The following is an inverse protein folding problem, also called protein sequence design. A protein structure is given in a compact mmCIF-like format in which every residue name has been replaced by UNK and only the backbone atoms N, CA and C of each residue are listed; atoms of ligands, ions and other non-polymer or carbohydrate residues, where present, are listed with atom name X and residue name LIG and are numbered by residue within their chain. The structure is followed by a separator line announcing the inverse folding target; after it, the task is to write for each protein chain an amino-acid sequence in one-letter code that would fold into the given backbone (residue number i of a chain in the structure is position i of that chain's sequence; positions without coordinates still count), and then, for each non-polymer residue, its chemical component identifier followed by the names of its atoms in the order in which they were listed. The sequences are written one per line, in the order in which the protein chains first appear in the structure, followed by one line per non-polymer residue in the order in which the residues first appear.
data_IF_914911167172
#
_entry.id   IF_914911167172
#
_cell.length_a   1.000
_cell.length_b   1.000
_cell.length_c   1.000
_cell.angle_alpha   90.00
_cell.angle_beta   90.00
_cell.angle_gamma   90.00
#
_symmetry.space_group_name_H-M   'P 1'
#
loop_
_entity.id
_entity.type
_entity.pdbx_description
1 polymer ?
#
# COMPACT_ATOMS: atom_id res chain seq x y z
N UNK A 1 -7.70 -10.20 -20.58
CA UNK A 1 -8.03 -9.72 -21.89
C UNK A 1 -9.75 -9.05 -21.62
N UNK A 2 -10.71 -10.06 -21.41
CA UNK A 2 -12.18 -10.02 -21.38
C UNK A 2 -12.66 -8.36 -21.22
N UNK A 3 -12.44 -8.03 -20.19
CA UNK A 3 -12.96 -6.33 -20.02
C UNK A 3 -12.97 -5.42 -21.09
N UNK A 4 -11.80 -5.13 -21.38
CA UNK A 4 -10.78 -4.30 -22.69
C UNK A 4 -11.67 -4.30 -23.80
N UNK A 5 -11.96 -6.43 -24.56
CA UNK A 5 -12.80 -6.35 -25.35
C UNK A 5 -14.20 -6.31 -24.55
N UNK A 6 -14.68 -6.38 -23.80
CA UNK A 6 -15.66 -5.92 -23.63
C UNK A 6 -16.19 -4.16 -23.52
N UNK A 7 -15.19 -3.44 -23.35
CA UNK A 7 -15.33 -2.02 -23.75
C UNK A 7 -15.42 -1.71 -24.90
N UNK A 8 -14.55 -2.07 -25.77
CA UNK A 8 -14.54 -2.40 -27.40
C UNK A 8 -15.65 -2.39 -27.99
N UNK A 9 -16.32 -4.04 -27.49
CA UNK A 9 -18.09 -4.32 -28.29
C UNK A 9 -18.86 -2.83 -27.70
N UNK A 10 -19.08 -2.15 -26.56
CA UNK A 10 -19.77 -1.33 -26.21
C UNK A 10 -19.93 0.25 -27.01
N UNK A 11 -18.30 0.12 -27.31
CA UNK A 11 -18.00 1.61 -27.96
C UNK A 11 -18.05 1.97 -29.12
N UNK A 12 -18.42 0.14 -29.99
CA UNK A 12 -19.25 -0.25 -31.20
C UNK A 12 -20.42 -0.13 -31.53
N UNK A 13 -20.99 0.26 -30.26
CA UNK A 13 -22.55 -0.63 -30.21
C UNK A 13 -23.11 -1.94 -30.78
N UNK A 14 -22.03 -2.81 -30.50
CA UNK A 14 -22.46 -4.25 -30.81
C UNK A 14 -23.01 -4.94 -29.85
N UNK A 15 -22.65 -4.65 -28.37
CA UNK A 15 -23.38 -5.01 -27.04
C UNK A 15 -23.52 -4.25 -26.54
N UNK A 16 -24.71 -3.91 -25.30
CA UNK A 16 -24.92 -3.15 -24.02
C UNK A 16 -23.99 -3.56 -22.72
N UNK A 17 -23.82 -2.31 -21.95
CA UNK A 17 -23.04 -2.64 -20.97
C UNK A 17 -23.46 -3.56 -19.93
N UNK A 18 -24.85 -4.00 -19.91
CA UNK A 18 -25.46 -4.89 -18.65
C UNK A 18 -25.41 -6.71 -19.30
N UNK A 19 -25.71 -6.88 -20.38
CA UNK A 19 -25.00 -7.76 -21.17
C UNK A 19 -23.85 -8.34 -21.20
N UNK A 20 -22.28 -7.18 -20.98
CA UNK A 20 -21.27 -7.60 -20.98
C UNK A 20 -20.98 -7.90 -19.40
N UNK A 21 -21.56 -6.86 -18.45
CA UNK A 21 -21.28 -7.20 -17.09
C UNK A 21 -22.03 -8.60 -16.81
N UNK A 22 -22.89 -8.68 -17.26
CA UNK A 22 -23.87 -10.65 -17.01
C UNK A 22 -22.88 -12.01 -18.11
N UNK A 23 -22.30 -11.29 -19.16
CA UNK A 23 -21.19 -12.33 -19.30
C UNK A 23 -20.17 -12.28 -18.51
N UNK A 24 -19.04 -11.63 -18.52
CA UNK A 24 -18.78 -11.35 -17.08
C UNK A 24 -18.48 -12.37 -15.98
N UNK A 25 -19.99 -11.93 -15.06
CA UNK A 25 -20.18 -12.67 -14.21
C UNK A 25 -20.76 -14.34 -14.38
N UNK A 26 -20.99 -14.33 -15.66
CA UNK A 26 -21.33 -16.06 -16.09
C UNK A 26 -19.98 -16.43 -16.20
N UNK A 27 -18.82 -15.94 -16.65
CA UNK A 27 -17.32 -16.08 -17.46
C UNK A 27 -16.96 -16.97 -15.60
N UNK A 28 -17.41 -15.60 -14.62
CA UNK A 28 -16.51 -15.94 -13.02
C UNK A 28 -17.83 -17.22 -12.51
N UNK A 29 -18.71 -16.97 -12.32
CA UNK A 29 -19.42 -18.11 -11.54
C UNK A 29 -19.34 -19.29 -12.21
N UNK A 30 -19.05 -19.57 -13.84
CA UNK A 30 -18.23 -21.02 -14.08
C UNK A 30 -17.48 -21.54 -13.87
N UNK A 31 -16.06 -21.05 -13.75
CA UNK A 31 -15.10 -20.96 -13.16
C UNK A 31 -15.23 -22.47 -11.82
N UNK A 32 -14.05 -23.46 -11.67
CA UNK A 32 -14.58 -24.33 -10.33
C UNK A 32 -13.88 -23.57 -9.30
N UNK A 33 -14.02 -23.31 -8.34
CA UNK A 33 -13.60 -22.63 -6.83
C UNK A 33 -12.65 -23.61 -7.05
N UNK A 34 -11.04 -23.12 -6.22
CA UNK A 34 -9.82 -23.66 -5.58
C UNK A 34 -10.20 -24.81 -4.82
N UNK A 35 -10.95 -24.44 -3.80
CA UNK A 35 -11.94 -25.78 -2.91
C UNK A 35 -12.02 -26.76 -3.41
N UNK A 36 -12.90 -26.50 -4.68
CA UNK A 36 -13.73 -27.97 -5.40
C UNK A 36 -12.15 -28.47 -6.34
N UNK A 37 -11.53 -27.68 -6.95
CA UNK A 37 -10.91 -28.65 -7.33
C UNK A 37 -9.70 -29.72 -6.45
N UNK A 38 -9.66 -29.22 -5.30
CA UNK A 38 -8.49 -29.40 -4.29
C UNK A 38 -9.34 -31.13 -3.54
N UNK A 39 -11.16 -30.83 -3.28
CA UNK A 39 -11.71 -31.92 -3.27
C UNK A 39 -11.55 -32.91 -4.27
N UNK A 40 -11.86 -32.66 -5.49
CA UNK A 40 -12.03 -33.62 -6.62
C UNK A 40 -11.04 -34.16 -7.29
N UNK A 41 -9.67 -33.57 -7.00
CA UNK A 41 -8.39 -34.02 -7.55
C UNK A 41 -8.10 -34.55 -5.72
N UNK A 42 -8.53 -34.52 -5.13
CA UNK A 42 -8.08 -35.59 -3.50
C UNK A 42 -6.91 -35.10 -3.49
N UNK A 43 -6.40 -33.36 -3.51
CA UNK A 43 -5.15 -33.08 -3.64
C UNK A 43 -5.03 -32.70 -1.76
N UNK A 44 -5.88 -32.73 -0.80
CA UNK A 44 -5.70 -32.52 0.42
C UNK A 44 -6.75 -33.47 1.57
N UNK A 45 -6.56 -33.92 2.45
CA UNK A 45 -7.59 -34.76 3.32
C UNK A 45 -8.94 -33.42 3.16
N UNK A 46 -10.22 -33.98 4.11
CA UNK A 46 -10.85 -32.91 4.03
C UNK A 46 -10.82 -32.28 5.54
N UNK A 47 -10.05 -32.64 6.25
CA UNK A 47 -9.62 -32.10 7.41
C UNK A 47 -8.81 -30.91 7.36
N UNK A 48 -7.42 -30.81 6.83
CA UNK A 48 -6.63 -30.06 6.52
C UNK A 48 -7.61 -28.63 5.44
N UNK A 49 -8.75 -29.32 4.20
CA UNK A 49 -9.12 -28.01 3.70
C UNK A 49 -10.21 -27.20 4.80
N UNK A 50 -10.46 -28.06 5.99
CA UNK A 50 -11.24 -26.90 6.81
C UNK A 50 -9.92 -26.42 7.73
N UNK A 51 -8.86 -26.56 7.92
CA UNK A 51 -8.15 -26.03 8.65
C UNK A 51 -7.32 -24.78 8.07
N UNK A 52 -7.12 -24.89 6.46
CA UNK A 52 -6.76 -23.82 5.97
C UNK A 52 -7.78 -23.01 5.29
N UNK A 53 -9.09 -22.85 5.43
CA UNK A 53 -9.68 -22.50 5.36
C UNK A 53 -10.09 -21.24 6.79
N UNK A 54 -10.06 -21.91 7.69
CA UNK A 54 -9.94 -21.39 9.38
C UNK A 54 -9.05 -20.32 9.48
N UNK A 55 -7.60 -20.71 8.77
CA UNK A 55 -6.48 -20.22 8.21
C UNK A 55 -6.24 -19.14 8.06
N UNK A 56 -7.26 -18.78 7.01
CA UNK A 56 -7.67 -17.94 5.34
C UNK A 56 -8.08 -16.77 6.43
N UNK A 57 -9.53 -17.27 6.68
CA UNK A 57 -10.60 -16.30 7.69
C UNK A 57 -9.80 -15.55 8.61
N UNK A 58 -8.70 -16.24 9.13
CA UNK A 58 -8.03 -15.47 10.27
C UNK A 58 -7.17 -14.45 10.21
N UNK A 59 -6.45 -14.67 8.70
CA UNK A 59 -5.44 -14.10 8.16
C UNK A 59 -5.47 -13.00 7.36
N UNK A 60 -6.90 -12.79 6.44
CA UNK A 60 -7.19 -12.24 5.16
C UNK A 60 -6.44 -12.77 4.14
N UNK A 61 -5.27 -13.91 4.12
CA UNK A 61 -4.62 -14.21 3.08
C UNK A 61 -5.41 -15.01 1.96
N UNK A 62 -5.34 -15.26 0.85
CA UNK A 62 -5.64 -15.64 -0.35
C UNK A 62 -5.42 -17.26 0.03
N UNK A 63 -6.15 -18.00 -0.79
CA UNK A 63 -6.26 -19.15 -0.49
C UNK A 63 -4.71 -20.29 -1.05
N UNK A 64 -4.72 -19.65 -1.92
CA UNK A 64 -3.12 -19.81 -2.65
C UNK A 64 -2.24 -19.60 -2.12
N UNK A 65 -2.20 -18.34 -1.78
CA UNK A 65 -0.97 -17.77 -0.77
C UNK A 65 -0.83 -18.52 0.52
N UNK A 66 -1.75 -19.01 1.24
CA UNK A 66 -1.99 -19.81 1.96
C UNK A 66 -1.82 -21.53 1.93
N UNK A 67 -1.77 -21.73 1.07
CA UNK A 67 -1.09 -23.07 0.81
C UNK A 67 0.25 -22.99 0.24
N UNK A 68 0.73 -22.66 -0.13
CA UNK A 68 2.18 -22.33 -1.01
C UNK A 68 2.25 -21.97 1.46
N UNK A 69 2.53 -20.87 1.30
CA UNK A 69 2.43 -20.75 2.78
C UNK A 69 2.80 -21.47 3.53
N UNK A 70 2.05 -22.79 3.75
CA UNK A 70 1.79 -24.19 4.88
C UNK A 70 2.64 -25.04 3.99
N UNK A 71 3.17 -24.72 2.43
CA UNK A 71 3.81 -26.12 2.34
C UNK A 71 2.30 -27.27 2.07
N UNK A 72 1.46 -26.99 1.38
CA UNK A 72 0.31 -28.05 1.40
C UNK A 72 0.35 -29.23 0.77
N UNK A 73 1.23 -28.38 -0.57
CA UNK A 73 1.29 -28.30 -2.01
C UNK A 73 2.13 -27.53 -3.08
N UNK A 74 2.82 -28.86 -3.75
CA UNK A 74 3.81 -28.17 -4.58
C UNK A 74 3.56 -27.05 -5.47
N UNK A 75 4.54 -26.43 -6.17
CA UNK A 75 3.96 -25.39 -7.02
C UNK A 75 3.41 -26.18 -8.21
N UNK A 76 4.24 -27.17 -8.66
CA UNK A 76 3.40 -27.91 -9.57
C UNK A 76 2.01 -28.18 -9.57
N UNK A 77 1.26 -28.68 -8.25
CA UNK A 77 0.03 -29.02 -7.99
C UNK A 77 -0.86 -27.44 -8.18
N UNK A 78 -0.37 -26.54 -7.87
CA UNK A 78 -0.43 -25.13 -7.54
C UNK A 78 -1.14 -24.67 -9.34
N UNK A 79 0.07 -24.89 -9.79
CA UNK A 79 -0.14 -24.57 -11.45
C UNK A 79 -1.32 -25.46 -12.06
N UNK A 80 -1.12 -26.69 -11.73
CA UNK A 80 -2.46 -28.19 -12.29
C UNK A 80 -3.89 -27.44 -11.75
N UNK A 81 -3.84 -26.98 -10.44
CA UNK A 81 -4.93 -25.96 -10.52
C UNK A 81 -5.64 -24.86 -10.86
N UNK A 82 -4.35 -24.47 -11.15
CA UNK A 82 -4.88 -22.81 -11.71
C UNK A 82 -5.08 -23.47 -13.51
N UNK A 83 -4.44 -24.21 -13.97
CA UNK A 83 -4.72 -24.64 -15.45
C UNK A 83 -6.04 -25.34 -15.60
N UNK A 84 -6.39 -25.91 -14.49
CA UNK A 84 -7.99 -26.60 -14.33
C UNK A 84 -8.78 -25.74 -13.99
N UNK A 85 -8.65 -24.68 -13.82
CA UNK A 85 -9.57 -23.68 -13.14
C UNK A 85 -9.91 -22.33 -14.75
N UNK A 86 -9.13 -22.79 -15.28
CA UNK A 86 -9.20 -22.52 -16.43
C UNK A 86 -9.50 -23.15 -17.50
N UNK A 87 -9.29 -24.16 -17.97
CA UNK A 87 -9.73 -25.11 -18.40
C UNK A 87 -11.19 -25.63 -18.33
N UNK A 88 -11.60 -25.65 -17.09
CA UNK A 88 -13.13 -25.97 -16.71
C UNK A 88 -14.07 -24.90 -16.59
N UNK A 89 -13.40 -23.44 -16.67
CA UNK A 89 -14.52 -22.90 -16.90
C UNK A 89 -14.63 -22.54 -18.41
N UNK A 90 -16.00 -21.33 -18.40
CA UNK A 90 -16.24 -20.97 -19.85
C UNK A 90 -15.52 -19.40 -20.36
N UNK A 91 -15.51 -19.88 -21.57
CA UNK A 91 -14.71 -18.37 -21.97
C UNK A 91 -15.12 -17.13 -21.83
N UNK A 92 -14.91 -15.91 -21.76
CA UNK A 92 -15.67 -14.69 -22.13
C UNK A 92 -16.27 -14.94 -23.14
N UNK A 93 -15.53 -15.29 -24.63
CA UNK A 93 -16.04 -15.45 -25.84
C UNK A 93 -17.71 -16.24 -25.93
N UNK A 94 -17.85 -17.80 -25.24
CA UNK A 94 -18.63 -18.40 -25.17
C UNK A 94 -20.02 -17.51 -24.03
N UNK A 95 -19.75 -17.13 -23.19
CA UNK A 95 -20.42 -15.91 -22.27
C UNK A 95 -21.05 -14.87 -23.13
N UNK A 96 -20.29 -14.38 -23.29
CA UNK A 96 -20.56 -13.19 -25.03
C UNK A 96 -21.89 -13.70 -25.59
N UNK A 97 -21.73 -15.19 -26.57
CA UNK A 97 -22.20 -15.99 -26.93
C UNK A 97 -23.51 -15.70 -26.82
N UNK A 98 -23.68 -16.67 -25.30
CA UNK A 98 -25.06 -17.09 -24.62
C UNK A 98 -25.68 -16.22 -24.36
N UNK A 99 -25.32 -15.18 -24.15
CA UNK A 99 -25.73 -13.64 -23.08
C UNK A 99 -26.34 -12.44 -24.73
N UNK A 100 -25.92 -12.97 -25.28
CA UNK A 100 -26.09 -11.67 -26.78
C UNK A 100 -26.18 -12.29 -28.39
N UNK A 101 -26.85 -13.45 -28.19
CA UNK A 101 -27.11 -13.66 -29.78
C UNK A 101 -26.13 -13.41 -30.46
N UNK A 102 -25.05 -13.01 -30.21
CA UNK A 102 -23.53 -12.53 -31.56
C UNK A 102 -23.36 -13.90 -32.11
N UNK A 103 -23.46 -14.25 -33.34
CA UNK A 103 -22.87 -14.97 -34.43
C UNK A 103 -21.41 -15.62 -34.19
N UNK A 104 -20.95 -16.71 -33.97
CA UNK A 104 -19.64 -16.77 -33.44
C UNK A 104 -18.25 -16.41 -34.35
N UNK A 105 -18.81 -16.46 -35.73
CA UNK A 105 -18.00 -15.76 -36.87
C UNK A 105 -17.46 -14.52 -36.44
N UNK A 106 -19.14 -13.56 -36.53
CA UNK A 106 -18.83 -12.20 -36.26
C UNK A 106 -18.10 -11.62 -34.88
N UNK A 107 -18.22 -12.65 -33.52
CA UNK A 107 -17.14 -12.13 -32.88
C UNK A 107 -15.72 -12.74 -33.17
N UNK A 108 -15.18 -13.78 -33.37
CA UNK A 108 -14.01 -13.62 -34.34
C UNK A 108 -13.54 -12.59 -35.20
N UNK A 109 -14.51 -12.15 -36.20
CA UNK A 109 -13.72 -11.06 -36.82
C UNK A 109 -13.74 -9.54 -36.10
N UNK A 110 -14.54 -9.30 -35.25
CA UNK A 110 -14.53 -8.41 -34.20
C UNK A 110 -13.25 -8.43 -32.82
N UNK A 111 -12.61 -9.67 -32.76
CA UNK A 111 -11.52 -9.97 -31.73
C UNK A 111 -10.55 -10.02 -32.77
N UNK A 112 -10.50 -10.41 -34.15
CA UNK A 112 -9.07 -9.58 -35.39
C UNK A 112 -9.30 -7.97 -35.47
N UNK A 113 -10.56 -7.50 -35.21
CA UNK A 113 -10.43 -6.20 -35.45
C UNK A 113 -9.86 -5.52 -34.31
N UNK A 114 -10.04 -5.63 -33.03
CA UNK A 114 -9.63 -5.28 -32.04
C UNK A 114 -8.21 -5.82 -31.80
N UNK A 115 -7.48 -6.86 -32.46
CA UNK A 115 -6.18 -7.16 -32.41
C UNK A 115 -5.08 -6.12 -33.38
N UNK A 116 -6.33 -5.82 -34.42
CA UNK A 116 -5.35 -5.09 -35.34
C UNK A 116 -5.26 -3.07 -35.35
N UNK A 117 -6.05 -3.08 -34.43
CA UNK A 117 -6.02 -1.83 -33.91
C UNK A 117 -4.79 -1.70 -33.68
N UNK A 118 -4.60 -0.43 -33.67
CA UNK A 118 -2.59 0.26 -33.20
C UNK A 118 -2.99 0.47 -31.96
N UNK A 119 -2.51 0.01 -30.61
CA UNK A 119 -2.45 -0.19 -29.16
C UNK A 119 -2.18 1.73 -29.11
N UNK A 120 -3.06 2.39 -29.27
CA UNK A 120 -2.70 3.88 -29.66
C UNK A 120 -1.82 4.68 -28.87
N UNK A 121 -0.84 5.46 -29.48
CA UNK A 121 0.41 5.37 -28.17
C UNK A 121 0.07 7.07 -27.98
N UNK A 122 0.81 6.85 -26.63
CA UNK A 122 0.57 7.82 -25.34
C UNK A 122 2.09 9.00 -26.16
N UNK A 123 1.16 9.89 -27.00
CA UNK A 123 1.69 10.59 -28.17
C UNK A 123 3.56 11.29 -27.09
N UNK A 124 4.13 10.50 -28.67
CA UNK A 124 5.41 11.39 -28.67
C UNK A 124 5.42 12.75 -29.56
N UNK A 125 6.56 14.01 -29.25
CA UNK A 125 6.89 14.87 -30.06
C UNK A 125 8.44 14.59 -30.72
N UNK A 126 8.02 15.46 -31.93
CA UNK A 126 8.79 14.77 -33.01
C UNK A 126 10.29 14.54 -32.93
N UNK A 127 11.42 14.10 -32.94
CA UNK A 127 12.65 13.90 -33.92
C UNK A 127 12.60 12.93 -35.01
N UNK A 128 13.32 13.20 -35.84
CA UNK A 128 13.42 12.95 -37.10
C UNK A 128 14.56 11.56 -37.17
N UNK A 129 13.72 10.64 -38.36
CA UNK A 129 14.20 9.44 -38.89
C UNK A 129 15.75 10.45 -39.57
N UNK A 130 16.72 9.12 -39.62
CA UNK A 130 17.35 8.38 -40.88
C UNK A 130 17.53 6.78 -40.55
N UNK A 131 17.33 5.74 -41.40
CA UNK A 131 18.36 5.15 -42.17
C UNK A 131 18.48 3.77 -41.42
N UNK A 132 17.83 2.62 -41.64
CA UNK A 132 17.99 1.28 -41.98
C UNK A 132 19.24 1.30 -41.37
N UNK A 133 19.71 -0.11 -40.36
CA UNK A 133 20.65 -0.82 -39.98
C UNK A 133 19.95 -2.06 -39.17
N UNK A 134 20.38 -3.08 -39.13
CA UNK A 134 20.13 -4.51 -39.00
C UNK A 134 20.43 -4.45 -37.54
N UNK A 135 19.05 -4.82 -36.58
CA UNK A 135 19.58 -5.20 -35.25
C UNK A 135 18.87 -6.17 -34.57
N UNK A 136 19.46 -7.57 -34.34
CA UNK A 136 18.79 -8.25 -33.90
C UNK A 136 18.89 -8.33 -32.27
N UNK A 137 17.83 -7.56 -31.73
CA UNK A 137 17.39 -7.31 -30.05
C UNK A 137 17.07 -8.39 -29.72
N UNK A 138 17.74 -9.79 -29.31
CA UNK A 138 16.73 -10.55 -28.81
C UNK A 138 16.54 -10.22 -27.31
N UNK A 139 15.09 -9.63 -27.25
CA UNK A 139 14.30 -9.59 -25.91
C UNK A 139 14.71 -10.77 -25.06
N UNK A 140 15.14 -10.97 -23.74
CA UNK A 140 15.21 -11.88 -22.73
C UNK A 140 13.74 -12.10 -22.39
N UNK A 141 12.92 -12.47 -22.34
CA UNK A 141 11.78 -13.08 -21.74
C UNK A 141 12.35 -13.29 -20.25
N UNK A 142 11.90 -12.91 -19.00
CA UNK A 142 12.19 -13.90 -17.76
C UNK A 142 11.18 -14.64 -17.61
N UNK A 143 11.64 -15.68 -17.09
CA UNK A 143 10.26 -17.10 -17.13
C UNK A 143 9.34 -16.40 -16.13
N UNK A 144 9.61 -15.78 -14.85
CA UNK A 144 8.38 -15.37 -14.39
C UNK A 144 7.52 -14.25 -15.11
N UNK A 145 7.84 -13.27 -16.01
CA UNK A 145 6.76 -12.48 -16.72
C UNK A 145 6.28 -13.54 -17.75
N UNK A 146 6.73 -14.62 -18.20
CA UNK A 146 6.01 -15.76 -18.80
C UNK A 146 5.06 -16.29 -18.20
N UNK A 147 5.71 -16.82 -17.10
CA UNK A 147 4.63 -17.50 -16.06
C UNK A 147 3.35 -16.59 -15.51
N UNK A 148 3.38 -15.12 -15.49
CA UNK A 148 2.61 -14.10 -15.31
C UNK A 148 1.60 -14.13 -15.95
N UNK A 149 1.96 -14.61 -17.32
CA UNK A 149 1.14 -14.10 -18.71
C UNK A 149 -0.11 -15.15 -19.17
N UNK A 150 0.65 -16.77 -18.65
CA UNK A 150 0.31 -18.06 -17.99
C UNK A 150 -0.74 -18.02 -17.48
N UNK A 151 -0.59 -17.46 -16.70
CA UNK A 151 -1.55 -17.61 -14.96
C UNK A 151 -2.90 -16.38 -15.49
N UNK A 152 -2.86 -15.55 -16.43
CA UNK A 152 -4.03 -14.65 -16.87
C UNK A 152 -4.32 -15.34 -17.80
N UNK A 153 -4.30 -16.42 -18.50
CA UNK A 153 -5.02 -17.06 -19.63
C UNK A 153 -4.87 -16.32 -20.70
N UNK A 154 -3.82 -15.11 -20.99
CA UNK A 154 -3.72 -14.25 -22.15
C UNK A 154 -3.22 -14.94 -23.66
N UNK A 155 -2.58 -16.32 -23.51
CA UNK A 155 -2.12 -16.68 -24.60
C UNK A 155 -2.65 -18.05 -25.33
N UNK A 156 -2.88 -18.39 -26.54
CA UNK A 156 -2.83 -19.46 -26.78
C UNK A 156 -1.82 -20.48 -26.33
N UNK A 157 -1.84 -22.23 -26.41
CA UNK A 157 -0.96 -22.74 -26.30
C UNK A 157 0.27 -23.55 -27.27
N UNK A 158 0.13 -23.05 -28.20
CA UNK A 158 0.73 -23.05 -29.69
C UNK A 158 1.79 -21.62 -29.74
N UNK A 159 1.53 -20.68 -28.99
CA UNK A 159 2.41 -19.53 -28.68
C UNK A 159 3.64 -19.99 -27.81
N UNK A 160 3.46 -20.45 -26.87
CA UNK A 160 4.24 -20.45 -25.76
C UNK A 160 5.35 -21.90 -25.71
N UNK A 161 4.78 -22.82 -26.28
CA UNK A 161 6.00 -24.04 -27.01
C UNK A 161 6.71 -23.13 -28.01
N UNK A 162 6.84 -21.97 -28.15
CA UNK A 162 7.80 -21.43 -29.18
C UNK A 162 8.54 -20.24 -28.58
N UNK A 163 8.14 -19.93 -27.59
CA UNK A 163 8.76 -19.89 -26.64
C UNK A 163 10.24 -20.02 -25.62
N UNK A 164 9.46 -21.02 -25.21
CA UNK A 164 9.99 -22.02 -24.36
C UNK A 164 11.46 -22.28 -24.52
N UNK A 165 11.66 -22.73 -26.13
CA UNK A 165 12.16 -23.46 -26.56
C UNK A 165 13.82 -22.22 -27.27
N UNK A 166 13.63 -21.13 -26.75
CA UNK A 166 14.62 -20.06 -26.58
C UNK A 166 15.29 -19.52 -25.03
N UNK A 167 14.90 -20.46 -24.15
CA UNK A 167 15.54 -20.09 -22.99
C UNK A 167 16.68 -21.27 -22.46
N UNK A 168 17.52 -21.13 -23.23
CA UNK A 168 18.34 -22.34 -23.17
C UNK A 168 20.00 -21.78 -22.16
N UNK A 169 19.81 -22.40 -21.61
CA UNK A 169 21.34 -22.94 -20.91
C UNK A 169 22.21 -21.36 -20.04
N UNK A 170 22.10 -20.79 -18.80
CA UNK A 170 23.14 -20.85 -17.87
C UNK A 170 23.21 -21.66 -16.89
N UNK A 171 24.67 -22.12 -16.22
CA UNK A 171 25.01 -22.61 -15.36
C UNK A 171 25.93 -21.87 -14.88
N UNK A 172 25.82 -21.46 -13.29
CA UNK A 172 26.22 -20.47 -11.92
C UNK A 172 27.26 -21.70 -11.37
N UNK A 173 28.12 -21.15 -11.08
CA UNK A 173 28.98 -21.48 -10.14
C UNK A 173 29.50 -21.42 -8.86
N UNK A 174 29.31 -21.97 -8.17
CA UNK A 174 29.74 -21.09 -6.19
C UNK A 174 30.92 -20.59 -6.21
N UNK A 175 30.90 -19.31 -4.79
CA UNK A 175 32.09 -18.83 -4.02
C UNK A 175 31.92 -17.98 -2.95
N UNK A 176 32.77 -18.76 -2.04
CA UNK A 176 32.29 -18.25 -1.03
C UNK A 176 32.85 -17.05 0.15
N UNK A 177 32.69 -16.94 1.05
CA UNK A 177 33.09 -15.75 2.40
C UNK A 177 34.10 -15.26 2.58
N UNK A 178 34.32 -14.17 3.03
CA UNK A 178 35.47 -13.65 4.36
C UNK A 178 34.62 -12.04 5.03
N UNK A 179 35.14 -11.22 5.48
CA UNK A 179 35.53 -11.42 7.47
C UNK A 179 35.89 -10.38 8.15
N UNK A 180 35.80 -10.34 9.37
CA UNK A 180 36.29 -9.48 10.57
C UNK A 180 36.18 -8.27 9.86
N UNK A 181 36.55 -7.13 11.14
CA UNK A 181 36.46 -6.96 12.47
C UNK A 181 37.18 -5.37 12.44
N UNK A 182 36.71 -4.89 13.64
CA UNK A 182 35.97 -4.41 14.94
C UNK A 182 35.75 -3.19 15.88
N UNK A 183 34.91 -3.09 16.49
CA UNK A 183 34.53 -2.00 17.71
C UNK A 183 33.61 -0.88 17.16
N UNK A 184 33.31 0.07 17.93
CA UNK A 184 33.14 0.48 19.08
C UNK A 184 31.97 1.42 19.41
N UNK A 185 31.89 1.47 20.40
CA UNK A 185 30.74 2.27 21.43
C UNK A 185 29.01 2.33 21.39
N UNK A 186 28.53 1.90 21.80
CA UNK A 186 26.89 2.08 22.10
C UNK A 186 26.53 2.87 23.28
N UNK A 187 26.17 3.93 23.38
CA UNK A 187 25.71 5.12 24.46
C UNK A 187 24.00 4.92 24.87
N UNK A 188 24.40 4.14 25.69
CA UNK A 188 22.90 3.18 26.02
C UNK A 188 22.55 4.57 27.25
N UNK A 189 21.25 5.00 26.62
CA UNK A 189 20.19 6.17 26.97
C UNK A 189 19.96 5.64 28.49
N UNK A 190 19.59 6.49 29.64
CA UNK A 190 18.74 5.97 30.85
C UNK A 190 17.33 5.28 30.53
N UNK A 191 16.66 6.09 29.57
CA UNK A 191 15.39 5.46 29.48
C UNK A 191 15.42 4.50 28.61
N UNK A 192 16.40 3.38 28.00
CA UNK A 192 15.90 1.87 27.72
C UNK A 192 16.68 1.26 28.92
N UNK A 193 17.51 1.86 29.97
CA UNK A 193 17.09 0.85 30.97
C UNK A 193 16.36 0.55 31.81
N UNK A 194 15.75 1.82 32.10
CA UNK A 194 14.11 1.91 32.74
C UNK A 194 13.39 1.04 31.95
N UNK A 195 12.98 0.83 30.87
CA UNK A 195 12.63 0.14 29.97
C UNK A 195 12.91 -1.53 30.45
N UNK A 196 14.16 -1.84 30.52
CA UNK A 196 14.98 -2.76 30.81
C UNK A 196 14.12 -3.82 32.06
N UNK A 197 14.48 -2.82 33.00
CA UNK A 197 14.15 -2.87 34.63
C UNK A 197 12.63 -3.13 34.81
N UNK A 198 11.91 -2.77 33.82
CA UNK A 198 9.81 -2.92 33.74
C UNK A 198 10.02 -4.02 33.34
N UNK A 199 11.27 -4.71 32.58
CA UNK A 199 10.71 -5.89 31.43
C UNK A 199 11.31 -7.09 32.38
N UNK A 200 11.61 -6.54 33.70
CA UNK A 200 11.83 -8.08 34.61
C UNK A 200 13.07 -9.14 33.83
N UNK A 201 13.92 -8.76 32.92
CA UNK A 201 14.56 -9.79 31.80
C UNK A 201 15.76 -9.51 32.12
N UNK A 202 16.31 -8.95 33.49
CA UNK A 202 17.79 -8.87 33.84
C UNK A 202 17.56 -9.41 35.45
N UNK A 203 18.74 -9.48 35.94
CA UNK A 203 19.09 -9.66 37.36
C UNK A 203 19.61 -8.34 37.99
N UNK A 204 19.49 -8.43 39.30
CA UNK A 204 20.22 -7.20 40.31
C UNK A 204 21.23 -7.00 40.26
N UNK A 205 22.00 -8.11 39.84
CA UNK A 205 23.67 -7.97 39.73
C UNK A 205 23.79 -7.70 38.51
N UNK A 206 23.85 -7.77 37.14
CA UNK A 206 23.53 -6.97 36.00
C UNK A 206 23.55 -5.46 35.98
N UNK A 207 22.32 -5.16 36.49
CA UNK A 207 22.01 -3.52 36.21
C UNK A 207 22.43 -2.53 37.44
N UNK A 208 23.57 -3.47 38.49
CA UNK A 208 24.23 -2.30 39.38
C UNK A 208 25.95 -2.04 38.50
N UNK A 209 26.12 -3.02 37.67
CA UNK A 209 27.74 -2.51 36.88
C UNK A 209 27.37 -1.64 35.93
N UNK A 210 25.67 -1.56 34.85
CA UNK A 210 25.42 -0.62 33.99
C UNK A 210 24.99 0.72 34.56
N UNK A 211 24.42 1.32 35.73
CA UNK A 211 23.97 2.25 36.32
C UNK A 211 25.22 2.92 37.28
N UNK A 212 26.01 2.12 36.92
CA UNK A 212 27.56 2.56 37.36
C UNK A 212 28.08 2.96 36.29
N UNK A 213 28.50 2.77 34.81
CA UNK A 213 28.64 3.16 34.03
C UNK A 213 28.28 4.65 34.09
N UNK A 214 26.61 4.87 33.96
CA UNK A 214 25.92 6.18 33.20
C UNK A 214 26.04 6.90 34.37
N UNK A 215 26.75 6.26 35.61
CA UNK A 215 27.09 7.20 36.61
C UNK A 215 27.97 8.42 36.99
N UNK A 216 28.91 7.70 35.54
CA UNK A 216 30.45 8.71 35.57
C UNK A 216 30.36 10.34 34.79
N UNK A 217 29.36 10.81 34.02
CA UNK A 217 28.69 11.03 32.66
C UNK A 217 28.04 12.39 33.08
N UNK A 218 27.18 12.50 33.90
CA UNK A 218 26.18 13.56 34.31
C UNK A 218 26.31 14.51 35.77
N UNK A 219 26.94 15.37 35.32
CA UNK A 219 27.25 16.45 36.53
C UNK A 219 27.62 17.85 35.55
N UNK A 220 26.06 18.11 34.65
CA UNK A 220 25.35 19.63 35.23
C UNK A 220 24.12 19.41 34.05
N UNK A 221 23.38 20.15 35.05
CA UNK A 221 22.19 20.78 34.64
C UNK A 221 20.85 20.79 35.71
N UNK A 222 20.89 22.21 35.50
CA UNK A 222 20.20 23.04 36.99
C UNK A 222 18.78 22.45 37.22
N UNK A 223 18.42 22.38 38.12
CA UNK A 223 16.75 22.24 38.84
C UNK A 223 16.38 23.77 39.07
N UNK A 224 15.16 24.14 38.43
CA UNK A 224 14.36 25.01 39.04
C UNK A 224 12.66 24.01 39.38
N UNK A 225 11.99 24.61 40.31
CA UNK A 225 10.65 24.08 40.55
C UNK A 225 9.91 25.84 41.22
N UNK A 226 9.25 25.73 41.65
CA UNK A 226 8.32 26.82 42.03
C UNK A 226 7.09 27.72 41.13
N UNK A 227 5.95 28.07 40.66
CA UNK A 227 5.12 28.21 42.17
C UNK A 227 3.77 28.46 41.40
N UNK A 228 2.81 27.93 42.98
CA UNK A 228 1.44 28.43 42.56
C UNK A 228 1.57 29.33 42.49
N UNK A 229 -0.03 29.83 42.52
CA UNK A 229 -0.53 31.37 42.54
C UNK A 229 -1.57 31.42 41.31
N UNK A 230 -2.36 31.25 41.33
CA UNK A 230 -4.02 31.44 39.68
C UNK A 230 -4.90 31.07 40.11
N UNK A 231 -6.03 31.96 39.75
CA UNK A 231 -7.51 31.84 39.88
C UNK A 231 -7.63 31.36 39.21
N UNK A 232 -8.34 29.86 39.33
CA UNK A 232 -8.64 29.25 37.91
C UNK A 232 -10.12 29.29 37.58
N UNK A 233 -9.97 30.15 36.61
CA UNK A 233 -11.67 30.32 36.12
C UNK A 233 -12.26 29.29 35.51
N UNK A 234 -13.20 28.47 35.55
CA UNK A 234 -13.78 26.96 35.28
C UNK A 234 -14.57 27.40 33.78
N UNK A 235 -13.61 27.03 32.34
CA UNK A 235 -15.03 27.54 31.14
C UNK A 235 -15.75 26.96 31.64
N UNK A 236 -16.90 27.63 30.94
CA UNK A 236 -18.44 26.76 30.87
C UNK A 236 -18.19 24.92 30.47
N UNK A 237 -17.53 24.83 29.47
CA UNK A 237 -17.39 23.72 28.94
C UNK A 237 -17.05 22.56 29.94
N UNK A 238 -15.94 22.68 30.58
CA UNK A 238 -15.51 22.30 31.70
C UNK A 238 -16.97 21.85 32.94
N UNK A 239 -17.62 22.71 32.46
CA UNK A 239 -18.82 22.41 34.03
C UNK A 239 -19.77 22.00 33.32
N UNK A 240 -20.02 22.06 32.20
CA UNK A 240 -20.85 20.95 31.24
C UNK A 240 -20.38 19.68 30.83
N UNK A 241 -19.33 19.12 30.98
CA UNK A 241 -18.73 17.95 31.32
C UNK A 241 -18.59 17.22 32.76
N UNK A 242 -18.43 18.09 33.63
CA UNK A 242 -18.85 17.56 35.10
C UNK A 242 -20.45 17.69 35.22
N UNK A 243 -21.14 17.99 34.84
CA UNK A 243 -22.63 18.05 34.55
C UNK A 243 -22.87 16.79 34.16
N UNK A 244 -22.65 16.46 32.96
CA UNK A 244 -22.86 15.27 32.54
C UNK A 244 -22.52 13.97 32.62
N UNK A 245 -20.76 13.90 33.76
CA UNK A 245 -20.49 12.49 34.10
C UNK A 245 -20.77 12.48 35.28
N UNK A 246 -21.92 13.58 36.07
CA UNK A 246 -22.73 13.56 37.06
C UNK A 246 -21.73 13.28 38.24
N UNK A 247 -20.75 13.60 38.77
CA UNK A 247 -19.85 13.25 39.63
C UNK A 247 -19.88 14.45 40.66
N UNK A 248 -20.89 15.64 40.85
CA UNK A 248 -20.85 16.75 41.37
C UNK A 248 -22.39 16.55 41.67
N UNK A 249 -23.47 16.97 43.19
CA UNK A 249 -24.38 17.24 43.11
C UNK A 249 -24.82 18.34 42.77
N UNK A 250 -26.37 18.79 43.27
CA UNK A 250 -26.69 19.75 42.54
C UNK A 250 -26.60 21.09 43.38
N UNK A 251 -26.41 20.75 44.75
CA UNK A 251 -25.38 22.39 45.69
C UNK A 251 -23.98 22.54 45.35
N UNK A 252 -23.14 21.59 44.59
CA UNK A 252 -22.19 21.80 44.52
C UNK A 252 -22.14 22.58 43.02
N UNK A 253 -22.79 22.07 42.11
CA UNK A 253 -23.07 22.68 40.56
C UNK A 253 -23.43 24.14 40.68
N UNK A 254 -24.24 24.46 41.53
CA UNK A 254 -24.94 25.74 41.75
C UNK A 254 -23.39 26.48 42.46
N UNK A 255 -23.00 26.20 43.30
CA UNK A 255 -22.38 26.84 44.08
C UNK A 255 -20.98 27.24 42.63
N UNK A 256 -20.64 26.42 42.24
CA UNK A 256 -19.65 26.45 40.75
C UNK A 256 -20.56 27.16 39.55
N UNK A 257 -21.44 27.15 39.37
CA UNK A 257 -22.34 27.93 38.37
C UNK A 257 -22.46 29.78 39.17
N UNK A 258 -22.40 29.65 39.97
CA UNK A 258 -22.11 30.96 40.72
C UNK A 258 -20.92 31.77 40.09
N UNK A 259 -19.86 30.79 40.08
CA UNK A 259 -18.07 31.92 39.94
C UNK A 259 -18.20 32.11 38.44
N UNK A 260 -18.79 31.57 37.51
CA UNK A 260 -18.59 31.78 35.94
C UNK A 260 -19.21 32.98 35.62
N UNK A 261 -18.31 33.92 35.42
CA UNK A 261 -18.73 35.46 35.02
C UNK A 261 -19.53 35.54 33.61
N UNK A 262 -20.85 35.97 33.26
CA UNK A 262 -21.11 36.23 32.37
C UNK A 262 -20.86 36.55 31.04
N UNK A 263 -21.17 35.41 30.37
CA UNK A 263 -19.96 35.84 29.02
C UNK A 263 -21.20 36.77 28.38
N UNK A 264 -20.68 37.99 27.90
CA UNK A 264 -21.41 38.13 26.36
C UNK A 264 -21.37 37.88 25.46
N UNK A 265 -22.67 37.67 24.91
CA UNK A 265 -23.24 37.14 23.79
C UNK A 265 -22.47 37.77 22.47
N UNK A 266 -21.53 37.02 22.13
CA UNK A 266 -20.70 37.68 21.08
C UNK A 266 -21.22 36.94 19.77
N UNK A 267 -20.77 37.76 18.29
CA UNK A 267 -21.95 37.62 17.38
C UNK A 267 -21.37 36.47 16.47
N UNK A 268 -22.61 34.77 16.63
CA UNK A 268 -22.77 34.31 15.70
C UNK A 268 -21.12 33.64 15.29
N UNK A 269 -20.64 33.41 15.71
CA UNK A 269 -19.34 32.97 14.86
C UNK A 269 -19.18 31.73 14.96
N UNK A 270 -19.69 31.33 13.98
CA UNK A 270 -20.54 29.95 13.39
C UNK A 270 -19.67 28.62 13.81
N UNK A 271 -19.68 27.76 14.27
CA UNK A 271 -18.85 26.78 14.46
C UNK A 271 -18.39 25.90 13.55
N UNK A 272 -17.36 26.41 12.61
CA UNK A 272 -17.16 25.44 11.57
C UNK A 272 -15.72 24.27 12.63
N UNK A 273 -17.08 23.68 12.60
CA UNK A 273 -16.31 21.79 13.37
C UNK A 273 -15.02 22.11 12.12
N UNK A 274 -13.50 21.94 12.64
CA UNK A 274 -12.47 21.94 12.33
C UNK A 274 -12.25 20.16 12.51
N UNK A 275 -12.86 19.70 11.39
CA UNK A 275 -13.01 18.03 11.53
C UNK A 275 -11.99 17.57 11.04
N UNK A 276 -11.56 16.30 11.70
CA UNK A 276 -10.58 16.01 12.18
C UNK A 276 -9.32 15.66 10.68
N UNK A 277 -9.73 16.32 9.59
CA UNK A 277 -8.90 17.01 8.89
C UNK A 277 -8.00 17.89 9.25
N UNK A 278 -8.36 18.62 10.57
CA UNK A 278 -7.55 20.06 10.86
C UNK A 278 -5.88 19.37 11.42
N UNK A 279 -6.16 17.89 12.20
CA UNK A 279 -4.69 17.85 12.58
C UNK A 279 -3.53 17.41 11.24
N UNK A 280 -4.12 16.74 10.16
CA UNK A 280 -3.79 16.21 8.99
C UNK A 280 -3.12 17.84 8.53
N UNK A 281 -3.88 18.77 8.39
CA UNK A 281 -3.61 20.07 7.75
C UNK A 281 -2.55 21.01 8.35
N UNK A 282 -2.56 20.60 10.00
CA UNK A 282 -1.40 21.04 10.89
C UNK A 282 0.10 20.25 10.68
N UNK A 283 -0.32 18.91 10.69
CA UNK A 283 1.00 17.95 10.75
C UNK A 283 1.93 18.02 9.27
N UNK A 284 1.35 18.22 7.97
CA UNK A 284 1.79 18.12 6.83
C UNK A 284 1.51 19.90 6.84
N UNK A 285 1.96 20.46 7.30
CA UNK A 285 2.86 21.80 7.00
C UNK A 285 3.79 22.07 5.70
N UNK A 286 3.82 23.14 5.39
CA UNK A 286 5.07 23.39 4.16
C UNK A 286 6.48 22.63 4.66
N UNK A 287 6.61 22.96 5.92
CA UNK A 287 8.25 22.46 5.92
C UNK A 287 8.44 20.90 6.34
N UNK A 288 7.07 20.20 6.54
CA UNK A 288 7.01 18.74 6.23
C UNK A 288 7.13 18.41 5.14
N UNK A 289 6.34 19.06 4.13
CA UNK A 289 6.12 19.07 2.79
C UNK A 289 7.64 18.91 2.25
N UNK A 290 8.47 20.01 2.51
CA UNK A 290 10.21 20.39 2.10
C UNK A 290 10.67 19.31 2.46
N UNK A 291 10.84 18.81 3.86
CA UNK A 291 11.56 17.40 4.19
C UNK A 291 11.23 16.81 3.55
N UNK A 292 10.50 16.39 3.18
CA UNK A 292 9.34 14.91 2.31
C UNK A 292 10.07 15.07 0.92
N UNK A 293 10.01 15.94 0.30
CA UNK A 293 10.50 16.14 -1.12
C UNK A 293 11.72 16.55 -1.33
N UNK A 294 12.61 16.98 -0.25
CA UNK A 294 14.19 16.88 -0.44
C UNK A 294 14.29 15.11 -0.31
N UNK A 295 14.16 14.86 1.05
CA UNK A 295 14.33 13.12 0.78
C UNK A 295 14.40 12.35 -0.17
N UNK A 296 13.55 12.48 -1.50
CA UNK A 296 14.06 11.55 -2.83
C UNK A 296 15.68 11.67 -3.14
N UNK A 297 16.07 13.17 -2.81
CA UNK A 297 17.52 13.57 -3.28
C UNK A 297 18.27 12.61 -2.30
N UNK A 298 18.26 12.40 -0.64
CA UNK A 298 19.20 12.07 0.01
C UNK A 298 19.22 10.58 -0.58
N UNK A 299 17.67 9.55 -0.69
CA UNK A 299 17.48 8.62 -1.08
C UNK A 299 18.85 8.23 -2.12
N UNK A 300 18.86 9.26 -3.51
CA UNK A 300 19.82 8.85 -4.86
C UNK A 300 21.20 9.42 -4.45
N UNK A 301 21.92 9.73 -3.42
CA UNK A 301 23.10 10.05 -2.78
C UNK A 301 23.89 9.09 -2.08
N UNK A 302 22.87 8.44 -1.23
CA UNK A 302 23.02 7.24 -0.39
C UNK A 302 22.21 6.84 0.69
N UNK A 303 21.95 5.70 0.92
CA UNK A 303 20.83 4.85 1.78
C UNK A 303 21.62 5.17 3.35
N UNK A 304 21.35 5.79 3.46
CA UNK A 304 21.73 5.75 5.24
C UNK A 304 20.85 5.18 6.32
N UNK A 305 20.33 4.25 6.73
CA UNK A 305 19.53 4.07 8.03
C UNK A 305 18.90 5.18 8.87
N UNK A 306 19.69 5.91 8.78
CA UNK A 306 18.86 6.71 9.90
C UNK A 306 18.17 8.05 9.01
N UNK A 307 18.37 8.65 7.68
CA UNK A 307 17.69 9.60 6.95
C UNK A 307 16.29 8.60 6.42
N UNK A 308 16.32 7.43 6.35
CA UNK A 308 15.33 6.59 5.80
C UNK A 308 14.60 6.40 6.72
N UNK A 309 14.53 6.04 8.19
CA UNK A 309 14.03 6.06 9.42
C UNK A 309 13.15 8.02 9.95
N UNK A 310 13.97 8.64 9.52
CA UNK A 310 13.55 9.86 9.68
C UNK A 310 12.07 9.97 8.67
N UNK A 311 12.67 9.64 7.47
CA UNK A 311 11.25 9.67 6.53
C UNK A 311 10.73 8.68 6.85
N UNK A 312 10.50 7.35 6.89
CA UNK A 312 9.34 6.41 7.99
C UNK A 312 8.72 7.06 8.65
N UNK A 313 9.20 7.86 9.75
CA UNK A 313 8.67 8.11 11.04
C UNK A 313 7.95 9.79 10.60
N UNK A 314 7.99 10.58 9.48
CA UNK A 314 7.26 11.19 8.91
C UNK A 314 5.91 10.97 8.19
N UNK A 315 6.46 9.92 7.59
CA UNK A 315 5.52 9.34 7.04
C UNK A 315 3.92 8.39 7.44
N UNK A 316 4.80 7.50 8.61
CA UNK A 316 3.66 7.05 9.64
C UNK A 316 3.18 7.99 10.55
N UNK A 317 3.79 9.23 10.70
CA UNK A 317 2.85 10.43 11.50
C UNK A 317 1.53 11.20 10.43
N UNK A 318 2.21 11.00 8.97
CA UNK A 318 1.35 11.88 8.56
C UNK A 318 0.15 10.74 7.88
N UNK A 319 0.24 9.31 8.07
CA UNK A 319 -0.89 8.20 7.62
C UNK A 319 -1.31 7.94 8.91
N UNK A 320 -1.08 7.98 10.39
CA UNK A 320 -1.81 7.97 11.45
C UNK A 320 -2.78 9.46 11.47
N UNK A 321 -2.44 10.69 11.02
CA UNK A 321 -3.28 11.70 11.19
C UNK A 321 -4.44 11.83 10.02
N UNK A 322 -3.89 11.26 8.58
CA UNK A 322 -5.13 10.87 7.46
C UNK A 322 -5.93 9.65 7.79
N UNK A 323 -5.54 8.50 9.01
CA UNK A 323 -6.62 7.91 9.23
C UNK A 323 -7.54 8.20 9.99
N UNK A 324 -7.17 9.64 11.53
CA UNK A 324 -8.12 9.97 12.52
C UNK A 324 -8.89 10.68 11.35
N UNK A 325 -7.92 12.05 10.42
CA UNK A 325 -8.93 12.25 9.41
C UNK A 325 -10.27 11.61 8.33
N UNK A 326 -9.27 10.28 8.37
CA UNK A 326 -10.75 9.33 7.10
C UNK A 326 -10.78 9.48 6.28
N UNK A 327 -9.07 10.38 5.87
CA UNK A 327 -8.96 10.52 4.16
C UNK A 327 -8.26 9.39 3.42
N UNK A 328 -9.23 8.65 2.76
CA UNK A 328 -9.11 7.29 2.29
C UNK A 328 -8.07 7.67 0.75
N UNK A 329 -7.74 8.59 0.51
CA UNK A 329 -6.82 9.29 -0.82
C UNK A 329 -4.92 9.15 -0.01
N UNK A 330 -5.33 9.78 0.79
CA UNK A 330 -3.81 10.26 1.50
C UNK A 330 -3.47 9.37 2.00
N UNK A 331 -4.29 7.87 2.83
CA UNK A 331 -3.77 6.87 3.23
C UNK A 331 -3.54 5.92 2.29
N UNK A 332 -4.24 6.04 1.07
CA UNK A 332 -3.69 4.75 0.47
C UNK A 332 -2.02 5.31 -0.65
N UNK A 333 -2.12 6.37 -0.37
CA UNK A 333 -0.49 6.75 -0.61
C UNK A 333 0.70 6.83 0.37
N UNK A 334 0.50 7.17 1.32
CA UNK A 334 1.11 6.78 2.78
C UNK A 334 1.37 5.48 3.26
N UNK A 335 0.14 4.57 2.75
CA UNK A 335 0.13 3.12 3.55
C UNK A 335 0.67 2.55 2.22
N UNK A 336 0.63 2.36 1.48
CA UNK A 336 2.28 1.81 0.31
C UNK A 336 3.45 2.19 0.73
N UNK A 337 4.32 3.72 0.97
CA UNK A 337 4.97 4.06 1.65
C UNK A 337 5.74 3.83 2.75
N UNK A 338 5.14 3.68 3.93
CA UNK A 338 5.20 3.32 5.14
C UNK A 338 5.24 2.09 5.53
N UNK A 339 4.72 0.81 4.19
CA UNK A 339 5.27 -0.60 4.22
C UNK A 339 6.44 -0.99 3.08
N UNK A 340 6.58 0.28 2.51
CA UNK A 340 8.01 0.32 1.02
C UNK A 340 9.43 0.87 2.76
N UNK A 341 9.33 1.75 3.45
CA UNK A 341 10.13 2.07 3.91
C UNK A 341 10.70 1.11 5.20
N UNK A 342 9.17 0.23 5.58
CA UNK A 342 9.47 -0.72 6.48
C UNK A 342 10.36 -1.83 5.77
N UNK A 343 9.88 -2.10 4.95
CA UNK A 343 10.52 -2.96 4.01
C UNK A 343 12.28 -3.00 3.70
N UNK A 344 12.67 -2.04 3.81
CA UNK A 344 13.99 -1.35 3.15
C UNK A 344 14.81 -0.90 4.44
N UNK A 345 14.01 -1.05 5.86
CA UNK A 345 15.04 -0.69 7.04
C UNK A 345 15.26 -1.93 7.70
N UNK A 346 14.07 -3.23 6.94
CA UNK A 346 14.83 -4.37 7.52
C UNK A 346 15.08 -4.98 6.55
N UNK A 347 15.79 -4.69 5.51
CA UNK A 347 16.51 -5.05 4.19
C UNK A 347 15.81 -6.00 3.31
N UNK A 348 14.58 -5.83 3.41
CA UNK A 348 13.83 -6.95 2.68
C UNK A 348 13.35 -6.44 0.92
N UNK A 349 14.03 -5.65 0.46
CA UNK A 349 13.93 -5.06 -0.77
C UNK A 349 15.48 -4.89 -1.30
N UNK A 350 15.56 -6.07 -2.18
CA UNK A 350 16.91 -6.04 -2.82
C UNK A 350 16.92 -4.67 -3.61
N UNK A 351 17.90 -3.98 -3.69
CA UNK A 351 18.72 -2.65 -3.98
C UNK A 351 19.22 -2.95 -5.66
N UNK A 352 19.62 -4.36 -6.17
CA UNK A 352 19.65 -4.45 -7.28
C UNK A 352 18.69 -4.48 -8.44
N UNK A 353 17.78 -5.16 -7.07
CA UNK A 353 16.78 -5.44 -8.46
C UNK A 353 16.10 -4.21 -8.90
N UNK A 354 15.81 -3.28 -8.04
CA UNK A 354 14.77 -1.90 -7.63
C UNK A 354 15.72 -0.71 -8.17
N UNK A 355 15.53 -0.07 -9.42
CA UNK A 355 16.09 0.70 -9.73
C UNK A 355 16.11 2.08 -8.66
N UNK A 356 16.63 2.49 -8.18
CA UNK A 356 16.39 3.63 -7.40
C UNK A 356 16.19 4.87 -7.57
N UNK A 357 16.37 5.12 -8.64
CA UNK A 357 15.38 6.42 -9.79
C UNK A 357 14.49 6.27 -9.78
N UNK A 358 14.12 5.06 -9.73
CA UNK A 358 12.25 4.32 -9.85
C UNK A 358 11.68 4.80 -8.72
N UNK A 359 12.17 4.01 -7.47
CA UNK A 359 11.88 4.63 -6.46
C UNK A 359 11.88 6.01 -5.67
N UNK A 360 12.94 6.87 -6.02
CA UNK A 360 13.21 8.38 -5.41
C UNK A 360 11.81 8.74 -6.07
N UNK A 361 11.88 8.82 -7.79
CA UNK A 361 10.93 9.47 -8.66
C UNK A 361 9.65 9.26 -7.96
N UNK A 362 8.78 7.99 -7.74
CA UNK A 362 7.67 7.78 -7.20
C UNK A 362 7.47 8.31 -5.79
N UNK A 363 8.23 8.07 -4.91
CA UNK A 363 8.41 8.44 -3.90
C UNK A 363 7.83 10.79 -4.00
N UNK A 364 8.65 10.67 -4.78
CA UNK A 364 8.25 12.27 -5.28
C UNK A 364 7.35 12.79 -5.81
N UNK A 365 6.61 11.99 -6.42
CA UNK A 365 5.04 12.00 -6.90
C UNK A 365 4.11 12.18 -6.18
N UNK A 366 4.70 10.73 -5.01
CA UNK A 366 3.45 10.80 -3.82
C UNK A 366 3.68 11.56 -3.18
N UNK A 367 5.05 12.32 -2.76
CA UNK A 367 4.71 13.59 -1.98
C UNK A 367 3.41 14.55 -2.69
N UNK A 368 4.08 14.80 -3.53
CA UNK A 368 3.32 15.86 -4.17
C UNK A 368 1.56 15.95 -5.35
N UNK A 369 1.19 14.70 -4.70
CA UNK A 369 0.15 13.94 -4.73
C UNK A 369 -0.58 14.10 -3.66
N UNK A 370 -0.23 13.60 -2.41
CA UNK A 370 -0.65 14.01 -1.21
C UNK A 370 -0.34 15.53 -0.98
N UNK A 371 0.24 16.74 -1.29
CA UNK A 371 0.41 18.03 -1.35
C UNK A 371 -1.12 18.54 -2.17
N UNK A 372 -1.35 18.03 -3.61
CA UNK A 372 -2.42 18.57 -3.82
C UNK A 372 -3.84 17.96 -3.68
N UNK A 373 -3.58 16.97 -2.34
CA UNK A 373 -4.58 16.69 -1.68
C UNK A 373 -4.93 17.10 -0.67
N UNK A 374 -3.85 17.52 0.61
CA UNK A 374 -3.88 18.51 1.44
C UNK A 374 -4.13 20.04 0.74
N UNK A 375 -3.63 20.62 0.00
CA UNK A 375 -3.99 22.09 -0.74
C UNK A 375 -5.80 21.56 -0.93
N UNK A 376 -6.04 20.36 -1.19
CA UNK A 376 -7.67 20.87 -1.51
C UNK A 376 -8.65 20.65 -0.39
N UNK A 377 -8.33 19.97 0.66
CA UNK A 377 -9.18 19.51 1.77
C UNK A 377 -8.92 21.37 2.23
N UNK A 378 -8.54 21.82 2.43
CA UNK A 378 -7.58 23.34 2.87
C UNK A 378 -8.52 24.23 2.08
N UNK A 379 -8.91 23.84 0.89
CA UNK A 379 -10.18 24.63 0.29
C UNK A 379 -11.46 24.41 -0.19
N UNK A 380 -11.63 23.11 0.50
CA UNK A 380 -13.18 22.43 -0.02
C UNK A 380 -13.31 21.14 1.18
N UNK A 381 -12.73 21.39 2.24
CA UNK A 381 -13.07 20.30 3.27
C UNK A 381 -13.32 18.87 2.77
N UNK A 382 -12.75 18.45 1.93
CA UNK A 382 -13.12 17.10 1.29
C UNK A 382 -11.84 16.71 0.21
N UNK A 383 -11.46 15.08 -0.20
CA UNK A 383 -10.78 14.70 -1.01
C UNK A 383 -10.97 14.38 -2.11
N UNK A 384 -12.56 14.33 -2.30
CA UNK A 384 -12.97 13.82 -3.39
C UNK A 384 -13.07 14.95 -4.54
N UNK A 385 -13.04 15.98 -4.58
CA UNK A 385 -13.13 17.11 -5.53
C UNK A 385 -12.25 16.70 -6.53
N UNK A 386 -10.96 16.66 -6.22
CA UNK A 386 -10.03 16.05 -6.82
C UNK A 386 -9.85 15.36 -7.70
N UNK A 387 -10.67 13.95 -7.65
CA UNK A 387 -11.11 12.51 -8.83
C UNK A 387 -11.95 12.83 -9.69
N UNK A 388 -12.98 14.75 -9.30
CA UNK A 388 -13.31 14.79 -10.61
C UNK A 388 -12.56 15.46 -11.74
N UNK A 389 -11.30 15.85 -11.78
CA UNK A 389 -10.03 15.83 -12.57
C UNK A 389 -9.68 14.66 -13.24
N UNK A 390 -10.01 13.79 -14.19
CA UNK A 390 -9.36 13.08 -15.11
C UNK A 390 -7.49 13.30 -15.02
N UNK A 391 -7.07 13.83 -14.98
CA UNK A 391 -5.03 14.03 -15.27
C UNK A 391 -4.92 14.09 -13.29
N UNK A 392 -5.30 14.55 -13.10
CA UNK A 392 -5.31 14.58 -11.43
C UNK A 392 -5.27 12.88 -11.34
N UNK A 393 -6.39 12.33 -11.08
CA UNK A 393 -6.79 11.27 -11.26
C UNK A 393 -6.05 10.15 -11.99
N UNK A 394 -5.57 10.26 -13.16
CA UNK A 394 -4.81 9.35 -14.34
C UNK A 394 -3.23 9.12 -13.58
N UNK A 395 -2.85 10.59 -13.02
CA UNK A 395 -1.61 10.76 -12.04
C UNK A 395 -1.43 9.48 -10.90
N UNK A 396 -2.48 10.19 -10.17
CA UNK A 396 -2.76 8.56 -8.63
C UNK A 396 -2.93 7.58 -8.92
N UNK A 397 -3.27 7.00 -10.14
CA UNK A 397 -3.73 5.85 -10.32
C UNK A 397 -2.20 4.82 -10.62
N UNK A 398 -1.82 6.32 -11.88
CA UNK A 398 -0.41 5.61 -12.28
C UNK A 398 0.87 5.90 -11.03
N UNK A 399 1.19 6.55 -9.98
CA UNK A 399 1.58 7.05 -8.83
C UNK A 399 1.61 5.68 -8.05
N UNK A 400 -0.27 5.40 -7.30
CA UNK A 400 -0.12 4.39 -6.67
C UNK A 400 0.17 2.80 -7.22
N UNK A 401 0.10 2.76 -8.61
CA UNK A 401 0.85 1.49 -9.07
C UNK A 401 2.21 1.13 -9.02
N UNK A 402 2.93 2.44 -9.47
CA UNK A 402 4.25 2.53 -9.43
C UNK A 402 5.15 2.07 -8.17
N UNK A 403 4.20 2.66 -6.73
CA UNK A 403 4.25 2.38 -5.55
C UNK A 403 4.09 0.82 -4.91
N UNK A 404 3.09 0.21 -5.79
CA UNK A 404 2.80 -1.01 -5.43
C UNK A 404 4.02 -2.13 -6.14
N UNK A 405 4.01 -1.53 -7.20
CA UNK A 405 5.22 -2.83 -8.24
C UNK A 405 6.59 -2.45 -6.57
N UNK A 406 6.76 -1.09 -6.54
CA UNK A 406 7.98 -1.28 -5.75
C UNK A 406 7.97 -2.18 -4.49
N UNK A 407 6.46 -2.15 -3.30
CA UNK A 407 6.24 -2.77 -2.56
C UNK A 407 5.94 -4.18 -2.80
N UNK A 408 6.72 -4.97 -3.98
CA UNK A 408 5.84 -6.14 -4.17
C UNK A 408 4.39 -6.35 -3.93
N UNK A 409 3.53 -5.75 -3.51
CA UNK A 409 2.08 -5.91 -4.20
C UNK A 409 1.54 -5.95 -4.88
N UNK A 410 1.05 -7.07 -5.62
CA UNK A 410 0.81 -7.55 -7.25
C UNK A 410 -0.95 -7.13 -7.07
#
# INVERSE_FOLDING_TARGET
MGAFFGKFLIEKNIVDSASVIKALSTQMESQPSTLRILKEKNLLADDQIVEIIAYTSNTGKSLISALKEKNLLSEEQILDIAVERTKSGMSFAEALIEQTNIEPSKLQELLKEYETLPKEESVSIASESPSSSEVEDETEINAAALESLKELGMMDSSEIEALEKNVGSFSFEESEAASDDTSDDSEINAAALESLKELGMMDESELAELEKSVSASTDEIVTETSTEDGEGEINAAALESLKELGMLDESQLAELESSVAPSTPEPDSGLVFHGVSGEFLKIFDQDTFEKLNEAPKKMAQGLEKEHINEIHQSVSTLLGAARLAGLQFSEKLLDCWDAILTKILNDQINFAEVNMLSISKAFKDTVGLTKDLRDNIEKTNSENALLANSDWKNKFMSTLKSSLVIAGKR
#
